data_IF_998984574409
#
_entry.id   IF_998984574409
#
_cell.length_a   1.000
_cell.length_b   1.000
_cell.length_c   1.000
_cell.angle_alpha   90.00
_cell.angle_beta   90.00
_cell.angle_gamma   90.00
#
_symmetry.space_group_name_H-M   'P 1'
#
loop_
_entity.id
_entity.type
_entity.pdbx_description
1 polymer ?
#
# COMPACT_ATOMS: atom_id res chain seq x y z
N UNK A 1 -38.36 -2.00 -4.68
CA UNK A 1 -37.35 -2.83 -4.40
C UNK A 1 -36.42 -1.46 -4.48
N UNK A 2 -35.19 -1.15 -3.98
CA UNK A 2 -34.65 -0.51 -3.81
C UNK A 2 -33.77 -0.31 -4.62
N UNK A 3 -33.39 1.06 -5.61
CA UNK A 3 -32.50 1.34 -6.79
C UNK A 3 -31.21 1.24 -6.29
N UNK A 4 -30.81 0.74 -5.06
CA UNK A 4 -28.92 0.38 -4.72
C UNK A 4 -29.08 -0.84 -4.95
N UNK A 5 -30.02 -1.54 -5.55
CA UNK A 5 -29.25 -3.36 -6.21
C UNK A 5 -28.24 -3.35 -6.71
N UNK A 6 -27.22 -4.07 -6.90
CA UNK A 6 -26.31 -4.62 -7.92
C UNK A 6 -26.58 -5.14 -8.71
N UNK A 7 -26.72 -4.45 -10.72
CA UNK A 7 -26.98 -4.63 -11.57
C UNK A 7 -26.35 -4.94 -12.46
N UNK A 8 -24.82 -5.05 -12.67
CA UNK A 8 -24.06 -5.76 -12.92
C UNK A 8 -22.39 -5.79 -12.58
N UNK A 9 -22.00 -6.33 -12.91
CA UNK A 9 -20.40 -6.02 -12.65
C UNK A 9 -19.24 -6.45 -13.78
N UNK A 10 -18.25 -5.97 -14.09
CA UNK A 10 -17.58 -6.09 -14.98
C UNK A 10 -16.41 -5.46 -14.55
N UNK A 11 -15.44 -6.20 -15.60
CA UNK A 11 -13.80 -5.95 -15.28
C UNK A 11 -13.01 -5.98 -16.46
N UNK A 12 -11.91 -5.32 -16.89
CA UNK A 12 -11.17 -4.59 -17.54
C UNK A 12 -9.58 -5.15 -17.37
N UNK A 13 -8.84 -5.91 -17.98
CA UNK A 13 -7.29 -5.32 -17.48
C UNK A 13 -6.46 -4.25 -17.94
N UNK A 14 -5.88 -3.69 -16.76
CA UNK A 14 -4.97 -2.85 -17.04
C UNK A 14 -3.80 -3.14 -17.19
N UNK A 15 -2.61 -3.15 -18.28
CA UNK A 15 -1.71 -3.58 -18.12
C UNK A 15 -0.80 -2.14 -18.71
N UNK A 16 0.54 -1.47 -17.55
CA UNK A 16 1.04 -0.25 -17.84
C UNK A 16 2.69 -0.35 -17.90
N UNK A 17 3.56 0.27 -18.87
CA UNK A 17 4.96 0.15 -18.14
C UNK A 17 5.12 0.81 -17.11
N UNK A 18 6.39 0.63 -16.78
CA UNK A 18 6.60 1.11 -15.61
C UNK A 18 8.24 2.20 -15.86
N UNK A 19 8.58 3.09 -15.53
CA UNK A 19 9.03 4.42 -15.37
C UNK A 19 10.55 3.75 -15.07
N UNK A 20 10.56 2.43 -14.73
CA UNK A 20 12.19 2.00 -13.84
C UNK A 20 11.10 0.53 -13.40
N UNK A 21 12.15 -0.23 -13.81
CA UNK A 21 12.53 -1.85 -13.22
C UNK A 21 12.01 -1.55 -11.68
N UNK A 22 11.09 -2.19 -10.76
CA UNK A 22 10.44 -2.44 -10.05
C UNK A 22 11.32 -3.77 -9.29
N UNK A 23 12.36 -3.71 -8.30
CA UNK A 23 12.44 -4.62 -7.81
C UNK A 23 13.22 -4.40 -6.16
N UNK A 24 12.25 -5.78 -5.68
CA UNK A 24 12.17 -6.03 -4.17
C UNK A 24 13.22 -7.67 -4.10
N UNK A 25 13.31 -7.96 -3.02
CA UNK A 25 13.69 -9.31 -2.60
C UNK A 25 12.83 -10.32 -3.22
N UNK A 26 11.80 -10.30 -3.44
CA UNK A 26 10.75 -10.85 -3.95
C UNK A 26 10.68 -11.17 -5.35
N UNK A 27 11.24 -10.65 -6.06
CA UNK A 27 11.30 -10.42 -7.41
C UNK A 27 11.66 -8.77 -8.06
N UNK A 28 11.18 -8.86 -9.42
CA UNK A 28 11.38 -7.33 -10.61
C UNK A 28 10.49 -7.84 -12.02
N UNK A 29 9.20 -6.41 -11.84
CA UNK A 29 8.84 -5.88 -12.86
C UNK A 29 9.15 -4.89 -13.30
N UNK A 30 9.09 -5.42 -15.19
CA UNK A 30 8.89 -3.58 -15.87
C UNK A 30 7.30 -3.58 -16.18
N UNK A 31 6.66 -3.95 -16.03
CA UNK A 31 5.30 -3.91 -16.12
C UNK A 31 4.01 -3.75 -15.02
N UNK A 32 2.93 -3.01 -14.97
CA UNK A 32 2.20 -3.28 -13.65
C UNK A 32 1.04 -4.16 -14.36
N UNK A 33 0.33 -4.90 -13.77
CA UNK A 33 -0.53 -5.73 -14.37
C UNK A 33 -2.00 -5.68 -13.05
N UNK A 34 -3.22 -5.07 -13.43
CA UNK A 34 -3.89 -5.11 -12.43
C UNK A 34 -5.41 -5.25 -13.29
N UNK A 35 -6.56 -6.04 -12.37
CA UNK A 35 -7.85 -5.77 -12.79
C UNK A 35 -8.71 -4.91 -12.35
N UNK A 36 -9.23 -3.54 -13.01
CA UNK A 36 -10.16 -3.48 -12.38
C UNK A 36 -11.49 -3.43 -12.85
N UNK A 37 -12.30 -3.20 -11.65
CA UNK A 37 -13.46 -4.06 -11.07
C UNK A 37 -14.60 -3.08 -11.34
N UNK A 38 -15.57 -3.02 -11.70
CA UNK A 38 -16.79 -1.97 -12.38
C UNK A 38 -18.22 -2.35 -11.75
N UNK A 39 -18.45 -2.18 -10.30
CA UNK A 39 -20.03 -2.35 -9.99
C UNK A 39 -21.09 -1.37 -10.74
N UNK A 40 -21.72 -1.68 -10.96
CA UNK A 40 -23.42 -0.85 -11.62
C UNK A 40 -24.44 -0.79 -10.93
N UNK A 41 -25.13 0.47 -10.48
CA UNK A 41 -26.42 -0.19 -9.44
C UNK A 41 -27.93 -0.27 -10.74
N UNK A 42 -28.82 -0.31 -10.00
CA UNK A 42 -29.92 -0.65 -10.84
C UNK A 42 -30.07 1.24 -11.06
N UNK A 43 -30.25 2.24 -10.49
CA UNK A 43 -30.25 3.35 -10.54
C UNK A 43 -29.08 3.90 -11.54
N UNK A 44 -28.21 3.26 -11.76
CA UNK A 44 -27.04 3.74 -12.52
C UNK A 44 -25.64 4.17 -12.17
N UNK A 45 -26.10 4.01 -10.88
CA UNK A 45 -24.81 4.44 -9.82
C UNK A 45 -23.51 3.29 -10.02
N UNK A 46 -22.10 3.86 -9.75
CA UNK A 46 -20.93 3.43 -10.58
C UNK A 46 -20.15 3.03 -9.41
N UNK A 47 -19.21 2.21 -8.59
CA UNK A 47 -18.05 2.04 -8.26
C UNK A 47 -16.81 1.33 -9.06
N UNK A 48 -15.85 1.61 -8.52
CA UNK A 48 -14.59 1.17 -9.39
C UNK A 48 -13.83 0.79 -8.09
N UNK A 49 -13.32 -0.44 -8.37
CA UNK A 49 -12.61 -1.06 -7.68
C UNK A 49 -10.83 -1.29 -8.42
N UNK A 50 -9.90 -1.71 -7.73
CA UNK A 50 -8.43 -2.69 -8.28
C UNK A 50 -8.44 -3.43 -7.93
N UNK A 51 -7.87 -4.86 -8.54
CA UNK A 51 -6.89 -5.91 -7.96
C UNK A 51 -5.48 -5.81 -8.20
N UNK A 52 -4.36 -5.70 -8.16
CA UNK A 52 -2.96 -5.55 -8.76
C UNK A 52 -2.98 -7.18 -8.36
N UNK A 53 -1.96 -7.25 -9.71
CA UNK A 53 -0.87 -8.23 -9.29
C UNK A 53 0.49 -8.22 -8.74
N UNK A 54 0.93 -8.58 -7.23
CA UNK A 54 1.81 -8.69 -6.53
C UNK A 54 2.66 -10.05 -6.52
N UNK A 55 4.00 -9.67 -6.28
CA UNK A 55 4.75 -10.69 -5.67
C UNK A 55 4.56 -11.09 -3.91
N UNK A 56 3.50 -10.52 -3.59
CA UNK A 56 3.64 -10.90 -2.40
C UNK A 56 2.42 -11.66 -1.92
N UNK A 57 1.40 -11.72 -3.24
CA UNK A 57 0.29 -12.79 -3.33
C UNK A 57 0.76 -13.12 -4.68
N UNK A 58 1.48 -14.19 -5.35
CA UNK A 58 1.57 -15.16 -6.12
C UNK A 58 -0.01 -15.79 -6.91
N UNK A 59 -0.65 -16.10 -6.04
CA UNK A 59 -1.19 -16.92 -6.57
C UNK A 59 -2.01 -16.00 -6.75
N UNK A 60 -2.60 -14.88 -6.68
CA UNK A 60 -3.40 -13.60 -7.03
C UNK A 60 -2.90 -13.26 -8.47
N UNK A 61 -3.01 -14.00 -9.22
CA UNK A 61 -2.56 -13.67 -10.81
C UNK A 61 -3.89 -12.96 -11.44
N UNK A 62 -3.59 -12.39 -12.44
CA UNK A 62 -4.65 -12.32 -13.53
C UNK A 62 -5.79 -13.00 -13.86
N UNK A 63 -5.43 -14.25 -14.03
CA UNK A 63 -6.42 -15.47 -14.38
C UNK A 63 -7.28 -15.37 -12.87
N UNK A 64 -6.61 -16.04 -11.74
CA UNK A 64 -7.12 -16.15 -10.63
C UNK A 64 -7.88 -15.71 -9.87
N UNK A 65 -7.99 -13.72 -10.44
CA UNK A 65 -8.24 -12.87 -9.90
C UNK A 65 -9.88 -12.99 -10.80
N UNK A 66 -9.80 -12.94 -11.84
CA UNK A 66 -10.87 -13.35 -12.73
C UNK A 66 -11.48 -13.81 -12.15
N UNK A 67 -10.88 -15.51 -12.42
CA UNK A 67 -12.08 -16.47 -12.32
C UNK A 67 -12.74 -16.14 -10.24
N UNK A 68 -12.25 -15.88 -9.31
CA UNK A 68 -12.64 -15.33 -8.08
C UNK A 68 -13.65 -14.29 -8.30
N UNK A 69 -13.79 -12.97 -9.43
CA UNK A 69 -14.83 -12.12 -9.34
C UNK A 69 -16.00 -13.16 -10.09
N UNK A 70 -15.72 -13.75 -11.38
CA UNK A 70 -17.10 -14.66 -12.16
C UNK A 70 -17.62 -15.26 -10.86
N UNK A 71 -16.86 -16.00 -9.90
CA UNK A 71 -17.49 -17.32 -9.37
C UNK A 71 -18.41 -16.39 -8.34
N UNK A 72 -17.94 -15.40 -7.90
CA UNK A 72 -18.65 -14.45 -7.14
C UNK A 72 -19.59 -14.01 -7.02
N UNK A 73 -19.72 -13.31 -8.68
CA UNK A 73 -21.01 -12.28 -9.52
C UNK A 73 -22.50 -12.86 -8.92
N UNK A 74 -22.40 -14.08 -9.12
CA UNK A 74 -24.53 -14.77 -8.64
C UNK A 74 -24.70 -14.40 -7.78
N UNK A 75 -23.16 -14.14 -6.74
CA UNK A 75 -23.72 -13.59 -5.14
C UNK A 75 -23.91 -12.67 -4.79
N UNK A 76 -23.68 -11.82 -5.47
CA UNK A 76 -23.71 -10.08 -5.61
C UNK A 76 -24.76 -9.77 -6.22
N UNK A 77 -24.60 -10.15 -7.24
CA UNK A 77 -26.02 -9.45 -8.57
C UNK A 77 -27.29 -9.37 -7.98
N UNK A 78 -27.98 -8.26 -7.48
CA UNK A 78 -29.13 -7.87 -6.99
C UNK A 78 -29.63 -8.27 -5.58
N UNK A 79 -27.99 -8.10 -4.91
CA UNK A 79 -28.02 -7.38 -3.88
C UNK A 79 -27.91 -6.23 -3.42
N UNK A 80 -28.85 -5.63 -2.24
CA UNK A 80 -28.13 -4.10 -2.13
C UNK A 80 -26.63 -3.33 -1.14
N UNK A 81 -26.21 -2.94 -2.27
CA UNK A 81 -24.85 -2.27 -1.93
C UNK A 81 -24.65 -1.63 -1.14
N UNK A 82 -25.66 -1.26 -0.10
CA UNK A 82 -25.95 -0.78 1.32
C UNK A 82 -24.77 -1.74 2.33
N UNK A 83 -25.37 -3.29 1.51
CA UNK A 83 -24.43 -4.32 2.52
C UNK A 83 -23.32 -4.91 2.40
N UNK A 84 -22.72 -3.81 1.30
CA UNK A 84 -21.18 -3.81 0.98
C UNK A 84 -20.42 -4.34 2.19
N UNK A 85 -20.03 -4.29 3.16
CA UNK A 85 -19.18 -4.44 4.19
C UNK A 85 -19.63 -5.92 5.14
N UNK A 86 -21.24 -6.58 4.84
CA UNK A 86 -20.98 -7.85 4.98
C UNK A 86 -21.00 -8.84 3.70
N UNK A 87 -21.22 -8.21 2.80
CA UNK A 87 -20.13 -9.29 1.45
C UNK A 87 -18.68 -9.25 1.26
N UNK A 88 -18.03 -8.22 1.77
CA UNK A 88 -16.63 -8.27 1.91
C UNK A 88 -16.33 -9.36 2.83
N UNK A 89 -16.99 -9.50 4.32
CA UNK A 89 -16.49 -10.36 4.85
C UNK A 89 -17.13 -11.72 4.45
N UNK A 90 -18.25 -12.11 4.11
CA UNK A 90 -18.67 -13.00 2.87
C UNK A 90 -17.66 -13.56 1.81
N UNK A 91 -16.83 -12.66 1.17
CA UNK A 91 -15.78 -13.50 -0.05
C UNK A 91 -14.56 -13.44 1.07
N UNK A 92 -14.22 -12.54 1.88
CA UNK A 92 -12.97 -13.07 2.80
C UNK A 92 -12.93 -14.71 3.48
N UNK A 93 -14.08 -14.72 3.63
CA UNK A 93 -14.12 -15.97 4.34
C UNK A 93 -14.53 -17.40 3.84
N UNK A 94 -15.04 -17.23 2.33
CA UNK A 94 -14.66 -18.01 1.16
C UNK A 94 -13.76 -18.05 0.52
N UNK A 95 -12.70 -17.33 0.50
CA UNK A 95 -11.75 -17.21 -0.37
C UNK A 95 -10.51 -16.52 0.32
N UNK A 96 -10.09 -17.46 1.77
CA UNK A 96 -9.53 -17.05 2.44
C UNK A 96 -7.79 -16.18 2.06
N UNK A 97 -7.62 -17.23 0.69
CA UNK A 97 -6.37 -17.00 0.01
C UNK A 97 -6.13 -16.11 -0.58
N UNK A 98 -7.58 -15.59 -1.11
CA UNK A 98 -7.25 -13.92 -2.41
C UNK A 98 -7.64 -13.04 -1.75
N UNK A 99 -7.23 -12.26 -0.77
CA UNK A 99 -7.54 -11.06 -0.15
C UNK A 99 -7.43 -9.97 -0.88
N UNK A 100 -6.69 -9.53 -1.78
CA UNK A 100 -6.65 -8.49 -2.49
C UNK A 100 -7.94 -8.45 -3.65
N UNK A 101 -7.78 -9.53 -4.17
CA UNK A 101 -8.89 -9.69 -4.93
C UNK A 101 -10.33 -9.24 -4.55
N UNK A 102 -10.51 -9.76 -3.15
CA UNK A 102 -12.04 -9.46 -1.61
C UNK A 102 -11.64 -7.69 -1.73
N UNK A 103 -10.85 -7.14 -1.82
CA UNK A 103 -10.65 -6.01 -1.37
C UNK A 103 -10.78 -5.23 -2.68
N UNK A 104 -10.65 -5.07 -3.50
CA UNK A 104 -10.65 -4.52 -4.75
C UNK A 104 -12.79 -4.71 -4.97
N UNK A 105 -13.11 -5.71 -4.96
CA UNK A 105 -14.54 -6.08 -4.91
C UNK A 105 -15.14 -5.33 -4.16
N UNK A 106 -14.55 -5.00 -2.85
CA UNK A 106 -14.93 -4.25 -1.75
C UNK A 106 -15.30 -2.67 -2.27
N UNK A 107 -13.88 -2.34 -2.40
CA UNK A 107 -13.62 -0.91 -2.80
C UNK A 107 -14.81 -0.73 -3.99
N UNK A 108 -15.17 -1.56 -4.63
CA UNK A 108 -15.41 -1.06 -6.16
C UNK A 108 -17.35 -1.23 -5.59
N UNK A 109 -18.07 -2.30 -4.47
CA UNK A 109 -19.20 -2.43 -3.74
C UNK A 109 -19.41 -0.84 -2.81
N UNK A 110 -18.47 -0.51 -2.30
CA UNK A 110 -18.44 0.69 -1.34
C UNK A 110 -18.24 1.86 -2.39
N UNK A 111 -17.56 2.26 -3.63
CA UNK A 111 -17.80 3.20 -3.88
C UNK A 111 -19.08 3.78 -4.86
N UNK A 112 -19.55 2.51 -5.03
CA UNK A 112 -20.84 2.48 -5.68
C UNK A 112 -22.01 2.89 -4.69
N UNK A 113 -21.99 2.79 -3.25
CA UNK A 113 -22.54 2.56 -2.42
C UNK A 113 -22.52 4.51 -1.48
N UNK A 114 -21.16 4.71 -2.08
CA UNK A 114 -21.26 6.14 -1.59
C UNK A 114 -21.71 6.95 -2.80
N UNK A 115 -21.56 6.49 -4.03
CA UNK A 115 -22.39 7.38 -4.91
C UNK A 115 -23.46 7.62 -5.04
N UNK A 116 -23.91 5.85 -4.87
CA UNK A 116 -25.76 6.46 -4.26
C UNK A 116 -26.12 7.01 -3.27
N UNK A 117 -25.07 7.09 -2.18
CA UNK A 117 -25.74 7.52 -1.04
C UNK A 117 -25.02 9.27 -1.40
N UNK A 118 -24.73 9.33 -2.28
CA UNK A 118 -24.06 10.93 -2.26
C UNK A 118 -23.07 11.29 -1.17
N UNK A 119 -22.37 10.22 -0.82
CA UNK A 119 -21.61 10.93 0.41
C UNK A 119 -19.89 10.96 -0.36
N UNK A 120 -19.53 11.98 0.24
CA UNK A 120 -18.10 11.35 -0.72
C UNK A 120 -16.88 11.36 0.05
N UNK A 121 -16.46 10.64 -0.48
CA UNK A 121 -15.40 9.54 -0.07
C UNK A 121 -14.55 9.99 1.35
N UNK A 122 -13.54 10.97 0.63
CA UNK A 122 -12.51 11.87 1.80
C UNK A 122 -13.10 12.49 3.17
N UNK A 123 -14.55 12.56 2.87
CA UNK A 123 -15.78 13.33 4.35
C UNK A 123 -15.73 11.99 5.30
N UNK A 124 -16.43 10.71 4.16
CA UNK A 124 -16.52 9.31 4.36
C UNK A 124 -15.41 9.03 5.62
N UNK A 125 -14.54 9.21 5.07
CA UNK A 125 -12.85 8.77 6.09
C UNK A 125 -12.71 10.20 7.37
N UNK A 126 -14.00 11.01 7.67
CA UNK A 126 -13.49 12.24 8.58
C UNK A 126 -13.24 13.16 8.03
N UNK A 127 -12.00 13.74 6.59
CA UNK A 127 -12.18 14.77 5.99
C UNK A 127 -11.09 15.85 7.08
N UNK A 128 -10.31 15.01 7.33
CA UNK A 128 -9.34 16.10 8.53
C UNK A 128 -8.26 16.44 7.90
N UNK A 129 -7.88 16.24 6.95
CA UNK A 129 -6.74 16.66 6.60
C UNK A 129 -7.19 16.81 4.53
N UNK A 130 -6.66 17.88 3.89
CA UNK A 130 -6.81 17.83 2.31
C UNK A 130 -5.52 18.06 1.91
N UNK A 131 -4.11 17.38 1.87
CA UNK A 131 -3.17 17.29 1.99
C UNK A 131 -2.19 16.12 2.57
N UNK A 132 -1.60 15.52 1.51
CA UNK A 132 -0.31 14.27 2.34
C UNK A 132 0.63 14.66 1.72
N UNK A 133 2.14 14.09 2.27
CA UNK A 133 3.63 13.73 1.58
C UNK A 133 3.67 12.28 1.35
N UNK A 134 4.03 12.10 0.10
CA UNK A 134 4.83 10.36 0.15
C UNK A 134 6.00 10.25 0.20
N UNK A 135 6.48 9.13 0.66
CA UNK A 135 7.77 9.18 -0.06
C UNK A 135 8.03 8.60 -1.13
N UNK A 136 9.48 8.32 -1.43
CA UNK A 136 9.39 7.38 -3.17
C UNK A 136 10.33 6.21 -3.24
N UNK A 137 9.92 4.98 -3.55
CA UNK A 137 10.53 3.91 -3.57
C UNK A 137 12.16 4.66 -4.53
N UNK A 138 13.31 3.49 -3.80
CA UNK A 138 14.34 3.21 -4.99
C UNK A 138 14.58 1.39 -5.17
N UNK A 139 13.92 1.24 -5.74
CA UNK A 139 14.24 -0.54 -6.34
C UNK A 139 15.77 -1.20 -5.81
N UNK A 140 15.56 -2.40 -5.69
CA UNK A 140 17.33 -2.69 -5.41
C UNK A 140 17.75 -3.03 -7.04
N UNK A 141 18.87 -2.01 -7.07
CA UNK A 141 20.20 -2.05 -8.05
C UNK A 141 21.16 -1.79 -7.80
N UNK A 142 22.21 -2.01 -8.45
CA UNK A 142 23.84 -1.46 -8.69
C UNK A 142 23.74 -0.77 -10.06
N UNK A 143 23.10 -0.02 -10.58
CA UNK A 143 23.36 0.87 -11.90
C UNK A 143 23.21 2.50 -11.09
N UNK A 144 24.57 2.68 -11.32
CA UNK A 144 24.41 4.30 -10.70
C UNK A 144 24.11 5.39 -11.66
N UNK A 145 23.91 5.25 -12.88
CA UNK A 145 23.34 6.23 -13.54
C UNK A 145 22.08 6.16 -13.34
N UNK A 146 21.32 4.80 -12.98
CA UNK A 146 20.02 5.12 -13.10
C UNK A 146 19.44 5.55 -11.31
N UNK A 147 20.51 5.50 -10.32
CA UNK A 147 19.94 5.56 -8.97
C UNK A 147 19.89 7.41 -8.87
N UNK A 148 21.05 7.97 -9.43
CA UNK A 148 21.82 9.04 -9.64
C UNK A 148 20.36 9.69 -10.07
N UNK A 149 20.01 9.57 -11.74
CA UNK A 149 18.51 9.92 -12.23
C UNK A 149 17.96 10.02 -11.34
N UNK A 150 17.35 8.99 -10.78
CA UNK A 150 15.91 8.61 -9.84
C UNK A 150 16.42 9.35 -8.91
N UNK A 151 17.23 9.68 -8.07
CA UNK A 151 17.34 10.45 -6.66
C UNK A 151 17.56 12.11 -7.41
N UNK A 152 17.94 12.48 -8.41
CA UNK A 152 18.07 13.77 -9.39
C UNK A 152 16.57 13.92 -9.62
N UNK A 153 15.46 13.27 -9.88
CA UNK A 153 14.35 13.38 -10.36
C UNK A 153 13.54 13.94 -9.39
N UNK A 154 13.36 12.86 -7.85
CA UNK A 154 12.63 13.01 -6.95
C UNK A 154 13.24 13.89 -5.99
N UNK A 155 14.41 14.52 -6.22
CA UNK A 155 14.55 15.88 -5.06
C UNK A 155 13.84 16.77 -5.80
N UNK A 156 13.68 16.85 -7.87
CA UNK A 156 13.40 18.11 -8.16
C UNK A 156 11.46 18.21 -8.02
N UNK A 157 11.20 16.83 -7.73
CA UNK A 157 9.98 16.66 -7.25
C UNK A 157 9.22 16.86 -6.07
N UNK A 158 10.22 17.31 -5.22
CA UNK A 158 9.89 17.57 -3.94
C UNK A 158 9.87 16.57 -2.63
N UNK A 159 10.88 15.25 -3.03
CA UNK A 159 10.93 14.13 -1.70
C UNK A 159 11.33 14.62 -1.05
N UNK A 160 11.05 14.09 0.14
CA UNK A 160 11.84 14.53 1.34
C UNK A 160 12.10 13.06 1.98
N UNK A 161 11.13 12.13 1.76
CA UNK A 161 11.22 10.62 2.22
C UNK A 161 11.46 9.92 1.28
N UNK A 162 12.86 9.33 1.21
CA UNK A 162 13.07 7.76 0.13
C UNK A 162 13.24 6.52 1.12
N UNK A 163 12.46 5.36 0.30
CA UNK A 163 12.28 3.96 0.89
C UNK A 163 13.01 3.34 0.14
N UNK A 164 13.94 2.69 0.70
CA UNK A 164 15.08 1.84 -0.22
C UNK A 164 15.14 0.54 0.53
N UNK A 165 14.88 -0.24 -1.22
CA UNK A 165 14.24 -1.79 -1.15
C UNK A 165 16.08 -2.41 -0.89
N UNK A 166 15.96 -3.70 -0.26
CA UNK A 166 16.84 -3.69 0.49
C UNK A 166 17.14 -5.59 0.46
N UNK A 167 17.53 -6.39 0.95
CA UNK A 167 17.77 -7.84 0.47
C UNK A 167 18.21 -8.96 1.21
N UNK A 168 19.07 -8.34 2.18
CA UNK A 168 19.48 -8.87 3.00
C UNK A 168 21.37 -9.45 2.38
N UNK A 169 21.47 -9.45 1.32
CA UNK A 169 22.93 -9.13 0.71
C UNK A 169 23.72 -7.96 1.22
N UNK A 170 24.79 -8.22 2.39
CA UNK A 170 24.93 -6.93 3.25
C UNK A 170 25.81 -6.22 2.41
N UNK A 171 26.28 -6.70 1.23
CA UNK A 171 27.44 -5.59 0.45
C UNK A 171 26.81 -4.47 -0.43
N UNK A 172 25.47 -5.16 -0.86
CA UNK A 172 25.21 -4.47 -2.00
C UNK A 172 23.95 -3.65 -1.09
N UNK A 173 23.46 -3.89 -0.23
CA UNK A 173 22.41 -3.13 1.01
C UNK A 173 23.03 -2.10 1.35
N UNK A 174 24.83 -2.19 1.90
CA UNK A 174 25.34 -0.98 2.56
C UNK A 174 25.80 -0.19 1.04
N UNK A 175 25.99 -0.73 0.12
CA UNK A 175 26.36 0.03 -1.21
C UNK A 175 24.91 0.60 -1.64
N UNK A 176 24.13 0.18 -1.72
CA UNK A 176 23.04 1.01 -2.58
C UNK A 176 22.57 2.47 -1.31
N UNK A 177 22.23 1.63 -0.04
CA UNK A 177 22.28 2.47 0.94
C UNK A 177 22.92 4.03 0.89
N UNK A 178 24.80 3.76 1.14
CA UNK A 178 25.56 4.81 0.93
C UNK A 178 25.46 5.12 -0.56
N UNK A 179 25.42 4.71 -1.49
CA UNK A 179 25.33 5.37 -2.52
C UNK A 179 24.29 6.77 -2.57
N UNK A 180 22.94 6.03 -2.21
CA UNK A 180 21.24 6.88 -2.51
C UNK A 180 21.72 8.33 -1.60
N UNK A 181 22.60 8.23 0.04
CA UNK A 181 22.84 8.82 0.92
C UNK A 181 23.74 10.01 0.40
N UNK A 182 25.02 9.59 0.01
CA UNK A 182 25.51 10.45 -0.88
C UNK A 182 25.53 11.57 -2.11
N UNK A 183 24.17 11.07 -2.13
CA UNK A 183 23.54 11.76 -3.54
C UNK A 183 23.06 12.59 -2.82
N UNK A 184 22.05 12.15 -1.49
CA UNK A 184 20.98 13.23 -0.95
C UNK A 184 22.29 14.38 -0.48
N UNK A 185 23.16 13.78 0.40
CA UNK A 185 23.66 14.84 1.16
C UNK A 185 24.63 16.06 0.67
N UNK A 186 24.71 15.37 -0.87
CA UNK A 186 25.55 16.80 -1.94
C UNK A 186 24.16 18.12 -2.48
N UNK A 187 22.72 17.27 -2.41
CA UNK A 187 21.60 18.30 -2.36
C UNK A 187 21.81 19.42 -1.35
N UNK A 188 21.93 19.47 0.19
CA UNK A 188 22.23 20.21 0.87
C UNK A 188 20.54 20.23 1.64
N UNK A 189 19.90 19.51 1.53
CA UNK A 189 18.40 19.40 1.94
C UNK A 189 18.35 18.46 3.07
N UNK A 190 17.42 18.49 3.98
CA UNK A 190 16.98 17.77 4.80
C UNK A 190 16.00 16.76 4.06
N UNK A 191 16.37 15.24 4.65
CA UNK A 191 15.90 14.01 4.58
C UNK A 191 15.82 13.01 5.17
N UNK A 192 14.67 11.96 4.75
CA UNK A 192 15.03 10.71 5.82
C UNK A 192 14.94 9.63 4.93
N UNK A 193 15.17 8.14 5.57
CA UNK A 193 15.17 7.19 4.53
C UNK A 193 14.31 5.75 5.49
N UNK A 194 13.32 5.00 4.93
CA UNK A 194 13.40 3.92 5.58
C UNK A 194 13.47 2.88 4.71
N UNK A 195 13.77 1.49 5.37
CA UNK A 195 14.16 0.24 4.63
C UNK A 195 13.10 -0.41 4.32
N UNK A 196 13.30 -1.40 3.39
CA UNK A 196 12.48 -2.50 3.28
C UNK A 196 12.61 -3.92 2.53
N UNK A 197 12.47 -4.76 3.90
CA UNK A 197 13.36 -5.87 3.64
C UNK A 197 12.37 -7.19 2.71
N UNK A 198 11.22 -6.51 2.57
CA UNK A 198 10.37 -7.82 2.05
C UNK A 198 10.54 -8.98 2.18
N UNK A 199 11.05 -9.32 3.86
CA UNK A 199 10.64 -10.99 4.08
C UNK A 199 12.64 -11.72 4.25
N UNK A 200 13.54 -10.81 3.49
CA UNK A 200 14.73 -11.29 3.03
C UNK A 200 15.39 -11.93 4.05
N UNK A 201 15.56 -10.89 5.06
CA UNK A 201 16.42 -10.92 6.19
C UNK A 201 16.23 -12.44 7.23
N UNK A 202 17.64 -12.67 8.15
CA UNK A 202 17.21 -13.09 9.43
C UNK A 202 17.67 -12.21 10.56
N UNK A 203 17.25 -12.05 11.47
CA UNK A 203 17.21 -11.70 12.57
C UNK A 203 18.82 -10.51 12.99
N UNK A 204 19.80 -11.87 12.94
CA UNK A 204 20.95 -11.21 12.89
C UNK A 204 21.53 -10.19 11.79
N UNK A 205 21.21 -10.79 10.21
CA UNK A 205 21.72 -9.64 9.21
C UNK A 205 20.68 -8.54 9.31
N UNK A 206 19.34 -8.42 10.22
CA UNK A 206 19.01 -6.82 10.70
C UNK A 206 19.26 -6.23 11.47
N UNK A 207 19.29 -7.08 12.33
CA UNK A 207 20.28 -6.31 13.76
C UNK A 207 21.63 -5.84 13.25
N UNK A 208 22.46 -6.57 11.93
CA UNK A 208 23.50 -6.10 11.64
C UNK A 208 23.51 -5.22 10.48
N UNK A 209 22.40 -4.77 10.05
CA UNK A 209 21.76 -3.66 8.94
C UNK A 209 21.63 -2.20 9.93
N UNK A 210 20.88 -2.52 10.48
CA UNK A 210 20.42 -1.36 11.49
C UNK A 210 21.52 -0.81 12.32
N UNK A 211 22.28 -1.57 13.01
CA UNK A 211 24.07 -1.21 13.61
C UNK A 211 24.61 -0.81 12.53
N UNK A 212 24.55 -0.88 11.13
CA UNK A 212 25.75 -0.27 10.34
C UNK A 212 24.95 0.88 9.92
N UNK A 213 23.64 1.26 9.83
CA UNK A 213 23.01 2.45 9.55
C UNK A 213 22.96 3.41 10.13
N UNK A 214 22.97 3.11 11.34
CA UNK A 214 23.10 3.93 12.87
C UNK A 214 24.72 4.40 13.29
N UNK A 215 25.90 3.21 13.16
CA UNK A 215 27.21 3.89 13.25
C UNK A 215 27.33 5.31 11.98
N UNK A 216 27.22 4.99 11.08
CA UNK A 216 26.89 5.48 9.67
C UNK A 216 26.19 7.02 9.68
N UNK A 217 25.58 7.07 10.56
CA UNK A 217 24.65 8.23 11.42
C UNK A 217 23.70 8.45 10.06
N UNK A 218 23.15 7.31 9.34
CA UNK A 218 21.79 7.52 8.27
C UNK A 218 20.60 7.87 8.99
N UNK A 219 19.94 8.78 8.43
CA UNK A 219 18.41 8.80 8.85
C UNK A 219 17.86 8.34 8.43
N UNK A 220 17.77 6.76 9.18
CA UNK A 220 16.85 5.94 8.91
C UNK A 220 15.45 5.69 9.95
N UNK A 221 14.66 6.37 9.73
CA UNK A 221 13.54 6.28 10.57
C UNK A 221 12.73 4.77 11.24
N UNK A 222 12.88 3.50 10.41
CA UNK A 222 12.21 2.53 10.34
C UNK A 222 12.58 1.88 9.09
N UNK A 223 12.33 0.43 9.64
CA UNK A 223 12.76 -1.43 9.41
C UNK A 223 11.11 -1.63 8.77
N UNK A 224 10.60 -1.67 7.44
CA UNK A 224 9.51 -2.78 7.01
C UNK A 224 9.54 -4.02 6.82
N UNK A 225 8.76 -4.87 7.38
CA UNK A 225 9.09 -6.31 6.92
C UNK A 225 10.16 -6.98 6.76
N UNK A 226 11.01 -6.81 7.88
CA UNK A 226 12.40 -7.51 7.84
C UNK A 226 12.47 -9.19 7.12
N UNK A 227 11.63 -9.58 8.35
CA UNK A 227 11.55 -11.17 8.47
C UNK A 227 10.70 -11.76 7.55
N UNK A 228 10.61 -12.84 7.38
CA UNK A 228 9.26 -13.68 7.29
C UNK A 228 8.00 -13.70 7.60
N UNK A 229 6.76 -13.08 7.19
CA UNK A 229 5.99 -12.83 7.55
C UNK A 229 5.10 -14.10 8.82
N UNK A 230 5.59 -15.45 8.86
CA UNK A 230 5.18 -16.19 10.06
C UNK A 230 6.54 -16.67 10.86
N UNK A 231 7.41 -15.78 10.77
CA UNK A 231 8.34 -15.84 11.56
C UNK A 231 8.07 -15.26 13.00
N UNK A 232 6.81 -15.42 13.75
CA UNK A 232 7.03 -14.44 14.69
C UNK A 232 7.98 -14.73 16.01
N UNK A 233 8.66 -15.68 15.90
CA UNK A 233 9.71 -15.90 17.33
C UNK A 233 10.71 -14.71 16.91
N UNK A 234 11.07 -14.57 15.53
CA UNK A 234 12.54 -13.99 15.10
C UNK A 234 11.59 -12.25 15.09
N UNK A 235 10.46 -12.38 14.94
CA UNK A 235 9.88 -11.05 14.39
C UNK A 235 9.68 -10.44 16.26
N UNK A 236 9.49 -11.32 17.11
CA UNK A 236 9.72 -10.93 17.97
C UNK A 236 10.55 -10.37 19.21
N UNK A 237 11.48 -11.00 18.63
CA UNK A 237 13.26 -11.17 19.17
C UNK A 237 13.47 -9.49 18.24
N UNK A 238 13.45 -9.35 17.44
CA UNK A 238 13.48 -7.90 16.75
C UNK A 238 12.70 -6.81 16.99
N UNK A 239 11.47 -6.81 17.53
CA UNK A 239 10.65 -5.91 18.11
C UNK A 239 11.68 -5.43 19.35
N UNK A 240 12.16 -6.55 20.31
CA UNK A 240 13.03 -6.19 21.48
C UNK A 240 13.96 -5.39 21.48
N UNK A 241 15.17 -5.73 20.36
CA UNK A 241 16.21 -5.50 20.14
C UNK A 241 16.60 -4.55 19.11
N UNK A 242 15.88 -4.34 17.71
CA UNK A 242 16.24 -3.48 17.29
C UNK A 242 16.26 -2.18 17.34
N UNK A 243 17.74 -1.05 16.79
CA UNK A 243 17.01 0.16 17.35
C UNK A 243 16.64 0.79 16.29
N UNK A 244 16.00 0.41 15.46
CA UNK A 244 14.80 0.78 14.50
C UNK A 244 13.89 0.44 14.94
N UNK A 245 12.37 1.38 14.70
CA UNK A 245 11.43 1.41 14.58
C UNK A 245 10.61 -0.35 13.49
N UNK A 246 10.36 -1.41 13.71
CA UNK A 246 10.48 -2.50 12.61
C UNK A 246 8.17 -1.96 12.44
N UNK A 247 8.08 -2.18 11.35
CA UNK A 247 6.56 -1.55 10.61
C UNK A 247 6.44 -3.18 10.05
N UNK A 248 5.39 -3.57 10.51
CA UNK A 248 4.72 -4.91 9.88
C UNK A 248 4.18 -4.99 8.30
N UNK A 249 4.38 -5.63 7.55
CA UNK A 249 3.45 -5.07 6.16
C UNK A 249 2.78 -7.00 6.15
N UNK A 250 3.52 -7.61 5.48
CA UNK A 250 2.86 -8.86 5.09
C UNK A 250 2.51 -9.75 5.82
N UNK A 251 2.91 -9.67 7.07
CA UNK A 251 2.23 -10.35 8.17
C UNK A 251 0.80 -9.64 8.65
N UNK A 252 0.46 -8.35 8.59
CA UNK A 252 -0.85 -7.79 9.15
C UNK A 252 -1.96 -7.59 7.48
N UNK A 253 -2.64 -8.13 7.65
CA UNK A 253 -3.51 -8.60 6.36
C UNK A 253 -4.79 -8.37 6.90
N UNK A 254 -5.45 -8.29 8.37
CA UNK A 254 -6.88 -8.19 8.72
C UNK A 254 -6.39 -7.81 10.26
N UNK A 255 -7.76 -7.16 11.14
CA UNK A 255 -7.62 -6.97 12.34
C UNK A 255 -7.09 -8.42 13.18
N UNK A 256 -7.62 -9.39 12.65
CA UNK A 256 -6.98 -10.93 13.66
C UNK A 256 -5.91 -11.04 13.43
N UNK A 257 -5.21 -10.82 12.13
CA UNK A 257 -3.29 -10.85 12.51
C UNK A 257 -2.68 -9.45 13.20
N UNK A 258 -3.66 -8.42 13.35
CA UNK A 258 -3.35 -7.36 14.06
C UNK A 258 -2.95 -7.70 15.67
N UNK A 259 -4.24 -8.46 15.71
CA UNK A 259 -4.45 -8.90 17.47
C UNK A 259 -3.42 -10.01 17.65
N UNK A 260 -3.10 -10.69 17.02
CA UNK A 260 -1.74 -11.82 17.24
C UNK A 260 -0.92 -11.36 17.07
N UNK A 261 -0.17 -10.21 16.61
CA UNK A 261 1.07 -8.88 16.51
C UNK A 261 0.58 -8.65 17.82
N UNK A 262 -0.26 -7.95 18.01
CA UNK A 262 -0.47 -7.02 19.87
C UNK A 262 -0.15 -8.17 21.00
N UNK A 263 -0.73 -9.30 20.75
CA UNK A 263 -0.74 -10.22 21.83
C UNK A 263 0.43 -10.57 22.11
N UNK A 264 1.18 -10.88 21.06
CA UNK A 264 2.79 -11.49 21.08
C UNK A 264 3.59 -10.57 21.20
N UNK A 265 3.49 -9.39 21.15
CA UNK A 265 4.02 -8.24 20.97
C UNK A 265 5.51 -8.31 19.96
N UNK A 266 4.76 -8.34 18.46
CA UNK A 266 5.30 -8.37 17.30
C UNK A 266 5.56 -6.82 16.60
N UNK A 267 6.81 -6.47 16.30
CA UNK A 267 6.71 -5.01 15.53
C UNK A 267 6.62 -3.86 16.55
N UNK A 268 6.53 -2.50 15.65
CA UNK A 268 6.29 -1.18 16.88
C UNK A 268 4.98 -1.03 15.76
N UNK A 269 5.07 -1.38 14.54
CA UNK A 269 3.93 -0.46 13.86
C UNK A 269 3.59 -1.56 12.43
N UNK A 270 2.47 -0.98 12.16
CA UNK A 270 2.12 -1.77 10.68
C UNK A 270 1.67 -0.79 10.14
N UNK A 271 2.27 -1.56 8.42
CA UNK A 271 1.95 -1.04 7.30
C UNK A 271 0.51 -1.21 6.38
N UNK A 272 -0.96 -0.52 6.40
CA UNK A 272 -1.87 -0.53 5.96
C UNK A 272 -1.87 -0.19 4.50
N UNK A 273 -2.22 -1.64 3.73
CA UNK A 273 -2.47 -1.53 2.45
C UNK A 273 -4.23 -1.69 2.01
N UNK A 274 -4.97 -0.47 1.65
CA UNK A 274 -6.04 -0.92 1.09
C UNK A 274 -6.32 -1.90 -0.21
N UNK A 275 -5.33 -2.02 -0.76
CA UNK A 275 -4.92 -3.32 -1.62
C UNK A 275 -5.09 -4.50 -1.36
N UNK A 276 -4.79 -4.71 0.23
CA UNK A 276 -4.22 -6.28 0.89
C UNK A 276 -5.67 -6.26 1.67
N UNK A 277 -6.27 -5.27 2.33
CA UNK A 277 -6.85 -5.56 3.69
C UNK A 277 -8.47 -4.88 3.56
N UNK A 278 -8.97 -4.49 2.12
CA UNK A 278 -10.08 -4.00 1.72
C UNK A 278 -10.61 -2.01 2.56
N UNK A 279 -11.33 -1.57 2.41
CA UNK A 279 -11.71 -0.58 3.26
C UNK A 279 -12.27 -1.18 4.76
N UNK A 280 -12.94 -1.65 5.43
CA UNK A 280 -13.23 -2.47 6.05
C UNK A 280 -12.19 -2.70 7.28
N UNK A 281 -11.54 -4.11 7.14
CA UNK A 281 -10.18 -4.27 7.55
C UNK A 281 -9.54 -3.22 7.88
N UNK A 282 -9.07 -2.43 7.18
CA UNK A 282 -8.02 -1.20 7.08
C UNK A 282 -8.68 -0.52 7.96
N UNK A 283 -10.04 -0.06 8.32
CA UNK A 283 -10.21 0.99 9.49
C UNK A 283 -10.21 -0.07 10.70
N UNK A 284 -10.19 -1.17 10.49
CA UNK A 284 -10.89 -2.29 11.69
C UNK A 284 -9.05 -2.22 12.04
N UNK A 285 -8.14 -2.27 11.67
CA UNK A 285 -6.83 -2.23 11.67
C UNK A 285 -6.61 -1.06 12.15
N UNK A 286 -6.62 0.57 11.75
CA UNK A 286 -6.32 1.87 12.35
C UNK A 286 -6.48 2.06 13.76
N UNK A 287 -8.22 1.58 13.92
CA UNK A 287 -8.66 1.90 15.35
C UNK A 287 -8.08 0.78 16.35
N UNK A 288 -7.83 -0.41 16.10
CA UNK A 288 -6.68 -1.30 16.41
C UNK A 288 -5.38 -0.64 17.28
N UNK A 289 -4.96 -0.94 16.11
CA UNK A 289 -3.19 0.05 16.21
C UNK A 289 -3.24 1.43 17.26
N UNK A 290 -4.27 2.14 16.67
CA UNK A 290 -4.39 3.88 17.63
C UNK A 290 -4.53 2.86 19.36
N UNK A 291 -5.46 2.30 19.24
CA UNK A 291 -6.00 2.11 21.21
C UNK A 291 -4.69 1.04 21.60
N UNK A 292 -3.72 0.86 20.66
CA UNK A 292 -2.34 -0.03 21.04
C UNK A 292 -1.65 0.99 20.82
N UNK A 293 -1.42 2.19 20.46
CA UNK A 293 -0.47 3.21 20.57
C UNK A 293 1.06 2.51 19.38
N UNK A 294 0.58 1.73 18.34
CA UNK A 294 0.92 1.43 17.44
C UNK A 294 2.08 2.24 16.19
N UNK A 295 2.38 2.27 15.70
CA UNK A 295 2.95 3.42 14.35
C UNK A 295 2.39 3.01 13.45
N UNK A 296 1.17 3.91 12.13
CA UNK A 296 0.48 3.53 11.87
C UNK A 296 1.54 3.98 9.97
N UNK A 297 1.59 3.12 9.34
CA UNK A 297 1.81 3.53 7.80
C UNK A 297 0.79 3.51 6.84
N UNK A 298 0.55 4.32 5.61
CA UNK A 298 -0.31 4.23 4.85
C UNK A 298 0.39 3.43 3.46
N UNK A 299 0.30 2.11 3.10
CA UNK A 299 1.03 1.96 1.83
C UNK A 299 0.43 1.85 1.06
N UNK A 300 1.21 1.49 -0.40
CA UNK A 300 0.54 0.33 -1.81
C UNK A 300 0.96 -0.68 -2.15
N UNK A 301 0.39 -0.91 -2.78
CA UNK A 301 0.87 -1.87 -4.02
C UNK A 301 1.16 -1.14 -5.53
N UNK A 302 1.72 -1.59 -6.08
CA UNK A 302 1.73 -1.00 -8.13
C UNK A 302 0.65 -1.15 -8.58
N UNK A 303 -0.56 -0.05 -8.21
CA UNK A 303 -1.80 0.55 -8.63
C UNK A 303 -1.70 1.41 -9.41
N UNK A 304 -3.08 2.07 -10.45
CA UNK A 304 -3.27 3.33 -10.62
C UNK A 304 -4.08 3.92 -9.66
N UNK A 305 -4.16 5.28 -10.19
CA UNK A 305 -5.10 6.00 -8.93
C UNK A 305 -6.65 5.22 -9.04
N UNK A 306 -6.88 4.41 -9.49
CA UNK A 306 -8.18 3.38 -9.31
C UNK A 306 -7.76 3.21 -8.03
N UNK A 307 -7.04 2.36 -7.57
CA UNK A 307 -7.00 1.47 -6.21
C UNK A 307 -6.19 2.46 -5.37
N UNK A 308 -5.24 3.25 -5.67
CA UNK A 308 -3.81 3.77 -4.76
C UNK A 308 -4.83 5.46 -4.47
N UNK A 309 -5.97 5.75 -4.78
CA UNK A 309 -6.96 6.82 -4.48
C UNK A 309 -7.35 6.28 -3.03
N UNK A 310 -8.21 5.20 -3.04
CA UNK A 310 -8.39 4.72 -1.63
C UNK A 310 -7.63 4.88 -0.28
N UNK A 311 -6.56 4.49 -0.23
CA UNK A 311 -5.43 4.84 0.23
C UNK A 311 -5.40 6.42 0.55
N UNK A 312 -4.81 6.84 -0.25
CA UNK A 312 -4.73 8.47 -0.20
C UNK A 312 -5.88 9.27 0.43
N UNK A 313 -7.12 8.63 0.17
CA UNK A 313 -8.00 9.38 1.07
C UNK A 313 -8.54 8.80 2.23
N UNK A 314 -8.33 7.96 2.67
CA UNK A 314 -8.16 7.32 3.87
C UNK A 314 -6.86 7.86 4.77
N UNK A 315 -5.80 8.22 4.18
CA UNK A 315 -4.29 8.38 4.50
C UNK A 315 -4.81 9.98 5.34
N UNK A 316 -5.76 11.08 4.40
CA UNK A 316 -6.30 12.17 4.33
C UNK A 316 -7.44 12.31 5.26
N UNK A 317 -8.43 11.53 5.01
CA UNK A 317 -9.18 11.62 5.93
C UNK A 317 -9.34 11.13 7.33
N UNK A 318 -8.41 10.51 7.99
CA UNK A 318 -8.54 9.91 9.15
C UNK A 318 -7.09 10.60 9.73
N UNK A 319 -6.39 11.11 8.98
CA UNK A 319 -5.31 12.14 9.49
C UNK A 319 -4.48 10.92 10.63
N UNK A 320 -4.63 9.65 10.70
CA UNK A 320 -3.88 8.37 11.71
C UNK A 320 -3.20 7.96 11.48
N UNK A 321 -2.29 8.17 9.82
CA UNK A 321 -0.95 7.69 9.84
C UNK A 321 0.25 8.41 9.98
N UNK A 322 1.47 8.14 10.89
CA UNK A 322 2.68 8.37 11.06
C UNK A 322 3.62 7.89 9.63
N UNK A 323 3.06 7.34 9.07
CA UNK A 323 4.30 7.59 7.62
C UNK A 323 3.33 7.18 6.20
N UNK A 324 3.62 7.93 5.28
CA UNK A 324 2.52 7.61 4.34
C UNK A 324 4.02 6.54 3.35
N UNK A 325 3.49 5.89 2.11
CA UNK A 325 4.26 5.50 1.48
C UNK A 325 2.95 4.89 -0.03
N UNK A 326 2.71 6.09 -0.71
CA UNK A 326 1.76 6.18 -1.75
C UNK A 326 2.29 6.72 -2.89
N UNK A 327 3.79 5.56 -2.75
CA UNK A 327 4.37 6.29 -4.32
C UNK A 327 3.96 5.53 -6.18
N UNK A 328 3.09 4.67 -5.85
CA UNK A 328 3.19 4.16 -6.92
C UNK A 328 2.73 4.77 -7.99
N UNK A 329 1.75 5.46 -8.15
CA UNK A 329 1.61 6.70 -9.51
C UNK A 329 2.96 7.08 -10.34
N UNK A 330 3.92 7.12 -9.33
CA UNK A 330 5.25 7.67 -9.98
C UNK A 330 6.45 6.73 -10.35
N UNK A 331 5.87 5.28 -10.80
CA UNK A 331 6.11 4.37 -11.15
C UNK A 331 6.00 4.32 -12.59
N UNK A 332 4.78 4.80 -12.70
CA UNK A 332 3.47 4.56 -13.94
C UNK A 332 4.51 5.36 -15.15
N UNK A 333 4.30 5.30 -16.69
CA UNK A 333 4.74 6.43 -17.32
C UNK A 333 3.17 7.06 -17.81
N UNK A 334 2.57 6.46 -17.58
CA UNK A 334 0.78 7.27 -17.80
C UNK A 334 -0.22 7.10 -16.56
N UNK A 335 -0.43 8.19 -15.93
CA UNK A 335 -1.23 8.19 -14.99
C UNK A 335 -2.44 8.99 -14.84
N UNK A 336 -3.20 7.86 -14.53
CA UNK A 336 -4.65 7.97 -14.48
C UNK A 336 -5.04 9.31 -13.17
N UNK A 337 -6.47 10.10 -13.38
CA UNK A 337 -6.74 10.75 -12.46
C UNK A 337 -8.11 10.20 -11.55
N UNK A 338 -8.21 10.05 -11.14
CA UNK A 338 -9.32 9.75 -9.57
C UNK A 338 -9.99 10.64 -8.78
N UNK A 339 -11.33 10.55 -9.25
CA UNK A 339 -11.83 11.56 -8.31
C UNK A 339 -11.49 13.00 -8.47
N UNK A 340 -11.20 13.50 -7.29
CA UNK A 340 -10.43 15.08 -6.64
C UNK A 340 -9.44 15.72 -6.38
N UNK A 341 -8.40 13.92 -6.76
CA UNK A 341 -7.07 14.58 -6.35
C UNK A 341 -6.14 15.11 -7.19
N UNK A 342 -5.45 15.99 -6.89
CA UNK A 342 -4.74 16.23 -7.82
C UNK A 342 -3.21 15.78 -7.48
N UNK A 343 -2.41 16.04 -8.13
CA UNK A 343 -0.86 15.10 -7.81
C UNK A 343 0.18 16.78 -8.12
N UNK A 344 0.80 16.65 -7.24
CA UNK A 344 2.12 17.48 -7.02
C UNK A 344 3.10 17.49 -6.47
N UNK A 345 4.04 16.73 -7.07
CA UNK A 345 5.44 16.39 -6.89
C UNK A 345 5.26 14.87 -6.14
N UNK A 346 5.61 15.46 -4.73
CA UNK A 346 5.45 14.22 -3.41
C UNK A 346 4.63 14.17 -2.89
N UNK A 347 3.67 15.38 -3.38
CA UNK A 347 2.17 15.68 -2.39
C UNK A 347 1.01 15.79 -3.41
N UNK A 348 0.02 14.78 -2.39
CA UNK A 348 -1.45 14.82 -3.13
C UNK A 348 -2.37 15.30 -2.18
N UNK A 349 -2.99 16.37 -3.30
CA UNK A 349 -3.92 17.56 -2.78
C UNK A 349 -5.80 17.25 -3.55
N UNK A 350 -6.32 17.46 -2.29
CA UNK A 350 -7.72 17.63 -2.68
C UNK A 350 -7.75 19.03 -3.80
N UNK A 351 -8.18 18.52 -4.96
CA UNK A 351 -8.48 20.09 -6.25
C UNK A 351 -9.93 20.28 -6.02
N UNK A 352 -10.58 21.01 -5.76
CA UNK A 352 -11.47 21.70 -5.50
C UNK A 352 -12.79 21.92 -6.71
N UNK A 353 -12.93 20.96 -7.42
CA UNK A 353 -13.60 21.17 -8.57
C UNK A 353 -14.57 22.67 -8.54
N UNK A 354 -14.54 23.29 -8.73
CA UNK A 354 -15.56 24.72 -8.77
C UNK A 354 -17.06 23.52 -9.74
N UNK A 355 -18.16 23.46 -8.66
CA UNK A 355 -18.84 22.88 -9.40
C UNK A 355 -19.45 23.69 -10.55
#
# INVERSE_FOLDING_TARGET
MADDAIKNITVRDVVRPLVATFATSLGQKTRMHSIIIRVRLKNGAEGLGECPTSFVMPNENAQAIRGMIEASRPGLIGRNVSEYAGMAIELRRKYPQMPMTASGIETALWRAWLKFSGKDEWKWFGGASDAIETDITVPITRDEAFISGWIGRAVRMGFKTYKIKVNGDTEKDHWLIGRVVALLRHTGKEFSLRLDGNQAFSVQSCLGLCEHVNREGYPVELFEQPLKRDDLHGLKELTRFSPLPVILDETVFSRRHLETVINEGLGHGVNIKVAKSGITESLAIVDLAKKNRMKLMAGCMIETMTGLSAGILMAMGTDAFDHIDLDSIHYLHHRNSYGDIGIDGACYRRVNRKS
#
